data_IF_010916945687
#
_entry.id   IF_010916945687
#
_cell.length_a   1.000
_cell.length_b   1.000
_cell.length_c   1.000
_cell.angle_alpha   90.00
_cell.angle_beta   90.00
_cell.angle_gamma   90.00
#
_symmetry.space_group_name_H-M   'P 1'
#
loop_
_entity.id
_entity.type
_entity.pdbx_description
1 polymer ?
#
# COMPACT_ATOMS: atom_id res chain seq x y z
N UNK A 1 17.13 6.79 5.70
CA UNK A 1 15.70 6.78 5.31
C UNK A 1 15.08 5.55 5.75
N UNK A 2 15.16 4.92 6.59
CA UNK A 2 13.99 3.99 7.63
C UNK A 2 13.98 4.23 9.51
N UNK A 3 14.74 4.64 9.54
CA UNK A 3 14.88 5.16 11.00
C UNK A 3 15.42 6.60 10.63
N UNK A 4 14.70 7.41 11.06
CA UNK A 4 15.91 9.34 11.42
C UNK A 4 14.91 9.82 12.41
N UNK A 5 16.21 10.54 13.33
CA UNK A 5 15.76 11.37 14.27
C UNK A 5 15.85 12.82 13.94
N UNK A 6 15.28 13.83 14.14
CA UNK A 6 15.28 15.33 14.42
C UNK A 6 16.00 15.99 15.83
N UNK A 7 17.74 15.70 15.04
CA UNK A 7 18.36 16.26 16.64
C UNK A 7 17.72 17.52 16.40
N UNK A 8 18.01 18.70 16.02
CA UNK A 8 18.12 20.05 16.01
C UNK A 8 16.37 20.19 16.30
N UNK A 9 16.28 21.02 16.97
CA UNK A 9 15.12 21.68 17.79
C UNK A 9 14.50 22.94 17.14
N UNK A 10 15.14 23.47 16.60
CA UNK A 10 14.74 24.16 15.13
C UNK A 10 14.02 23.55 13.86
N UNK A 11 14.77 22.57 13.37
CA UNK A 11 14.74 22.09 12.47
C UNK A 11 13.26 21.08 12.67
N UNK A 12 13.19 20.55 13.82
CA UNK A 12 12.11 19.98 14.55
C UNK A 12 10.94 21.30 14.31
N UNK A 13 11.12 22.41 14.93
CA UNK A 13 9.90 22.86 14.93
C UNK A 13 9.31 23.32 13.17
N UNK A 14 9.82 23.68 12.52
CA UNK A 14 9.97 23.93 11.34
C UNK A 14 8.86 22.31 10.50
N UNK A 15 9.63 21.18 10.55
CA UNK A 15 8.65 19.88 10.31
C UNK A 15 7.27 20.24 11.05
N UNK A 16 7.11 20.75 12.12
CA UNK A 16 5.93 20.25 12.78
C UNK A 16 5.09 21.46 12.55
N UNK A 17 5.63 22.87 11.82
CA UNK A 17 4.73 23.83 11.34
C UNK A 17 4.79 23.89 9.66
N UNK A 18 5.34 23.22 8.74
CA UNK A 18 5.02 23.00 7.42
C UNK A 18 5.38 22.09 6.80
N UNK A 19 5.23 20.96 7.58
CA UNK A 19 5.38 19.65 7.38
C UNK A 19 6.98 18.85 7.16
N UNK A 20 6.80 17.65 6.46
CA UNK A 20 8.54 17.69 5.95
C UNK A 20 8.75 17.31 4.56
N UNK A 21 9.42 17.63 3.38
CA UNK A 21 9.33 17.70 2.22
C UNK A 21 10.12 16.78 2.12
N UNK A 22 10.04 15.45 1.12
CA UNK A 22 11.24 15.02 0.57
C UNK A 22 12.67 15.48 -0.22
N UNK A 23 13.52 15.52 -0.03
CA UNK A 23 14.53 16.49 -0.31
C UNK A 23 15.39 15.06 -1.68
N UNK A 24 15.12 13.97 -2.28
CA UNK A 24 15.35 13.50 -3.34
C UNK A 24 15.01 14.05 -3.99
N UNK A 25 15.97 13.97 -5.59
CA UNK A 25 16.11 14.67 -6.91
C UNK A 25 15.52 13.42 -8.24
N UNK A 26 14.37 13.22 -8.43
CA UNK A 26 13.82 11.93 -9.05
C UNK A 26 14.41 12.36 -10.55
N UNK A 27 14.65 13.74 -10.88
CA UNK A 27 15.19 14.16 -12.04
C UNK A 27 16.69 13.91 -12.70
N UNK A 28 17.75 14.19 -11.48
CA UNK A 28 18.87 13.95 -11.51
C UNK A 28 19.42 12.74 -12.28
N UNK A 29 20.66 13.07 -12.84
CA UNK A 29 21.03 12.01 -13.67
C UNK A 29 22.16 11.45 -12.97
N UNK A 30 22.69 12.29 -12.37
CA UNK A 30 23.95 11.74 -11.20
C UNK A 30 23.29 10.82 -10.06
N UNK A 31 23.37 9.82 -9.77
CA UNK A 31 22.43 9.17 -8.76
C UNK A 31 23.87 9.54 -7.08
N UNK A 32 24.86 9.73 -7.41
CA UNK A 32 25.88 11.04 -5.81
C UNK A 32 25.27 11.84 -5.74
N UNK A 33 24.21 12.86 -6.82
CA UNK A 33 23.38 14.22 -6.21
C UNK A 33 22.46 13.88 -6.15
N UNK A 34 21.72 12.90 -6.11
CA UNK A 34 19.71 12.65 -5.96
C UNK A 34 19.42 13.01 -4.44
N UNK A 35 20.08 13.37 -3.70
CA UNK A 35 19.78 13.42 -2.36
C UNK A 35 19.07 12.30 -1.68
N UNK A 36 19.17 10.94 -2.00
CA UNK A 36 18.45 10.42 -1.69
C UNK A 36 18.50 9.89 -0.23
N UNK A 37 19.75 9.45 0.66
CA UNK A 37 20.46 9.48 1.69
C UNK A 37 19.50 10.38 2.67
N UNK A 38 19.46 11.76 2.26
CA UNK A 38 18.41 12.39 2.81
C UNK A 38 17.00 12.01 2.88
N UNK A 39 16.30 11.23 1.89
CA UNK A 39 15.23 10.83 1.79
C UNK A 39 14.70 9.66 2.88
N UNK A 40 13.29 9.66 3.26
CA UNK A 40 12.56 8.11 3.49
C UNK A 40 11.85 7.66 2.47
N UNK A 41 12.11 6.25 3.06
CA UNK A 41 11.08 5.66 2.40
C UNK A 41 9.68 5.69 2.19
N UNK A 42 8.86 6.19 2.12
CA UNK A 42 7.38 6.39 1.93
C UNK A 42 6.98 5.18 1.35
N UNK A 43 7.47 5.62 -0.07
CA UNK A 43 6.94 4.70 -0.78
C UNK A 43 6.72 2.81 -0.14
N UNK A 44 7.53 2.39 0.29
CA UNK A 44 7.82 1.17 1.14
C UNK A 44 6.29 1.28 2.00
N UNK A 45 6.62 2.49 3.01
CA UNK A 45 5.51 1.87 4.21
C UNK A 45 4.18 2.23 3.53
N UNK A 46 3.86 3.06 2.28
CA UNK A 46 2.60 2.54 1.91
C UNK A 46 2.24 1.46 0.92
N UNK A 47 3.17 1.01 0.19
CA UNK A 47 3.07 -0.24 -0.03
C UNK A 47 2.56 -1.36 1.16
N UNK A 48 2.92 -1.56 2.11
CA UNK A 48 2.80 -1.90 2.96
C UNK A 48 0.97 -2.78 3.29
N UNK A 49 0.22 -1.42 2.45
CA UNK A 49 -0.96 -1.59 2.31
C UNK A 49 -1.84 -1.89 1.18
N UNK A 50 -0.63 -2.74 0.17
CA UNK A 50 -1.08 -3.17 -0.99
C UNK A 50 -2.56 -4.31 -0.44
N UNK A 51 -2.94 -4.61 -1.37
CA UNK A 51 -4.33 -5.27 -1.70
C UNK A 51 -4.06 -7.04 -1.65
N UNK A 52 -3.15 -7.05 -1.65
CA UNK A 52 -2.42 -8.70 -2.48
C UNK A 52 -2.10 -8.86 -0.27
N UNK A 53 -2.38 -9.78 0.12
CA UNK A 53 -1.50 -9.96 1.04
C UNK A 53 0.01 -10.06 1.50
N UNK A 54 0.54 -10.96 0.12
CA UNK A 54 1.80 -11.66 0.14
C UNK A 54 2.56 -10.64 -0.01
N UNK A 55 2.30 -9.41 -0.88
CA UNK A 55 2.97 -8.13 -0.79
C UNK A 55 2.99 -7.62 -0.10
N UNK A 56 1.69 -7.27 0.75
CA UNK A 56 1.48 -6.55 1.97
C UNK A 56 3.00 -7.19 2.57
N UNK A 57 2.99 -8.14 3.25
CA UNK A 57 3.50 -8.92 4.05
C UNK A 57 5.19 -8.90 3.85
N UNK A 58 5.07 -9.09 2.60
CA UNK A 58 6.88 -8.90 1.94
C UNK A 58 7.43 -7.19 2.30
N UNK A 59 6.34 -6.54 2.05
CA UNK A 59 6.43 -4.78 2.60
C UNK A 59 7.14 -4.69 3.74
N UNK A 60 6.43 -5.70 4.56
CA UNK A 60 6.75 -5.01 6.18
C UNK A 60 7.95 -5.51 7.20
N UNK A 61 8.67 -6.49 6.38
CA UNK A 61 9.58 -7.49 6.50
C UNK A 61 10.48 -6.02 6.94
N UNK A 62 10.67 -4.99 6.30
CA UNK A 62 11.59 -3.73 5.81
C UNK A 62 10.62 -3.22 7.20
N UNK A 63 10.05 -2.75 8.01
CA UNK A 63 9.45 -2.32 9.02
C UNK A 63 10.03 -3.39 10.74
N UNK A 64 9.59 -4.71 10.17
CA UNK A 64 9.90 -5.68 10.77
C UNK A 64 11.66 -5.63 11.76
N UNK A 65 12.25 -6.28 12.37
CA UNK A 65 13.39 -6.81 12.76
C UNK A 65 14.33 -7.40 12.20
N UNK A 66 15.49 -7.28 11.45
CA UNK A 66 16.17 -7.56 10.60
C UNK A 66 16.56 -9.13 10.91
N UNK A 67 16.38 -9.84 10.85
CA UNK A 67 16.66 -11.14 11.86
C UNK A 67 17.33 -12.40 10.97
N UNK A 68 16.90 -12.39 9.31
CA UNK A 68 17.38 -12.58 8.18
C UNK A 68 18.80 -12.43 7.50
N UNK A 69 20.14 -12.96 7.11
CA UNK A 69 20.86 -12.78 6.65
C UNK A 69 21.01 -12.27 5.41
N UNK A 70 20.03 -12.58 4.20
CA UNK A 70 19.80 -12.53 3.20
C UNK A 70 19.16 -13.08 2.59
N UNK A 71 18.12 -12.56 1.27
CA UNK A 71 17.20 -13.60 0.82
C UNK A 71 17.12 -13.59 -0.15
N UNK A 72 17.23 -15.37 -0.69
CA UNK A 72 17.49 -15.56 -2.36
C UNK A 72 16.68 -15.02 -3.28
N UNK A 73 17.05 -14.42 -4.35
CA UNK A 73 16.35 -13.65 -5.05
C UNK A 73 15.79 -14.46 -6.36
N UNK A 74 16.40 -15.81 -6.55
CA UNK A 74 15.84 -16.43 -7.23
C UNK A 74 14.48 -17.13 -7.01
N UNK A 75 14.17 -17.08 -5.87
CA UNK A 75 12.64 -17.30 -5.52
C UNK A 75 11.64 -16.47 -5.52
N UNK A 76 11.86 -15.34 -6.34
CA UNK A 76 11.09 -14.72 -6.41
C UNK A 76 10.90 -13.28 -7.79
N UNK A 77 11.98 -14.32 -8.44
CA UNK A 77 12.16 -13.89 -10.12
C UNK A 77 10.87 -14.40 -10.83
N UNK A 78 10.30 -15.43 -10.67
CA UNK A 78 9.23 -16.19 -11.70
C UNK A 78 8.21 -15.84 -11.42
N UNK A 79 7.96 -14.86 -10.50
CA UNK A 79 6.37 -14.40 -10.15
C UNK A 79 5.87 -13.62 -11.29
N UNK A 80 4.59 -14.15 -11.99
CA UNK A 80 3.44 -13.78 -12.77
C UNK A 80 1.90 -13.40 -12.32
N UNK A 81 1.43 -12.76 -12.47
CA UNK A 81 0.07 -12.99 -12.97
C UNK A 81 -0.26 -14.21 -12.71
N UNK A 82 -0.13 -14.92 -13.93
CA UNK A 82 -0.60 -15.97 -13.59
C UNK A 82 -0.15 -17.11 -12.63
N UNK A 83 0.88 -16.88 -12.19
CA UNK A 83 1.29 -17.92 -11.15
C UNK A 83 0.82 -17.26 -9.73
N UNK A 84 0.28 -16.22 -9.20
CA UNK A 84 -0.47 -15.54 -8.69
C UNK A 84 -1.59 -16.29 -8.77
N UNK A 85 -2.21 -16.30 -9.56
CA UNK A 85 -3.61 -16.60 -9.84
C UNK A 85 -3.95 -18.40 -9.11
N UNK A 86 -2.41 -18.70 -10.03
CA UNK A 86 -2.84 -20.39 -9.47
C UNK A 86 -2.45 -20.55 -8.24
N UNK A 87 -1.68 -20.17 -7.78
CA UNK A 87 -1.23 -19.63 -6.11
C UNK A 87 -2.32 -20.03 -5.35
N UNK A 88 -3.37 -18.92 -5.48
CA UNK A 88 -5.02 -18.49 -5.14
C UNK A 88 -6.00 -20.08 -4.84
N UNK A 89 -6.01 -20.13 -6.52
CA UNK A 89 -6.91 -21.51 -7.25
C UNK A 89 -6.40 -22.61 -6.79
N UNK A 90 -4.98 -23.21 -6.04
CA UNK A 90 -4.03 -24.39 -5.44
C UNK A 90 -4.63 -24.27 -4.05
N UNK A 91 -5.23 -23.31 -2.96
CA UNK A 91 -5.14 -23.17 -2.12
C UNK A 91 -6.55 -24.01 -2.00
N UNK A 92 -6.78 -25.22 -0.88
CA UNK A 92 -7.49 -25.99 -0.12
C UNK A 92 -8.49 -24.62 0.10
N UNK A 93 -9.45 -24.55 0.25
CA UNK A 93 -10.92 -24.13 1.30
C UNK A 93 -10.96 -24.20 2.75
N UNK A 94 -10.08 -24.24 4.00
CA UNK A 94 -9.98 -24.77 4.88
C UNK A 94 -10.79 -24.50 6.06
N UNK A 95 -11.22 -22.70 5.56
CA UNK A 95 -12.31 -22.26 6.52
C UNK A 95 -13.55 -21.52 5.43
N UNK A 96 -14.51 -21.57 5.89
CA UNK A 96 -15.52 -21.43 5.23
C UNK A 96 -15.29 -19.40 4.91
N UNK A 97 -16.22 -18.97 3.94
CA UNK A 97 -15.55 -17.39 3.42
C UNK A 97 -16.64 -16.99 3.86
N UNK A 98 -16.36 -15.45 4.75
CA UNK A 98 -16.94 -14.80 4.93
C UNK A 98 -17.98 -13.88 4.31
N UNK A 99 -18.95 -13.74 4.93
CA UNK A 99 -20.03 -13.09 4.30
C UNK A 99 -20.24 -11.47 4.94
N UNK A 100 -20.28 -10.41 3.92
CA UNK A 100 -21.27 -9.18 4.22
C UNK A 100 -22.33 -9.26 4.73
N UNK A 101 -22.73 -9.21 6.00
CA UNK A 101 -24.34 -8.80 6.35
C UNK A 101 -25.13 -7.75 5.79
N UNK A 102 -24.41 -6.72 6.10
CA UNK A 102 -25.57 -5.42 5.89
C UNK A 102 -25.39 -5.45 3.88
N UNK A 103 -26.10 -6.31 3.41
CA UNK A 103 -26.09 -6.30 1.78
C UNK A 103 -27.19 -4.58 1.59
N UNK A 104 -26.77 -3.94 0.87
CA UNK A 104 -28.01 -2.73 0.47
C UNK A 104 -28.48 -3.36 -0.46
N UNK A 105 -30.37 -3.01 -0.24
CA UNK A 105 -31.35 -3.39 -1.16
C UNK A 105 -31.10 -2.89 -2.95
N UNK A 106 -30.11 -1.62 -2.76
CA UNK A 106 -29.80 -1.15 -3.87
C UNK A 106 -28.54 -0.91 -4.25
N UNK A 107 -28.13 -1.75 -5.36
CA UNK A 107 -26.85 -1.66 -6.03
C UNK A 107 -26.46 -1.08 -6.87
N UNK A 108 -27.55 -1.12 -8.35
CA UNK A 108 -27.70 -0.33 -9.62
C UNK A 108 -28.33 0.32 -9.69
N UNK A 109 -28.99 0.53 -9.25
CA UNK A 109 -30.75 1.36 -9.83
C UNK A 109 -30.29 2.80 -8.37
N UNK A 110 -29.76 3.50 -9.29
CA UNK A 110 -29.58 5.12 -8.54
C UNK A 110 -31.01 6.08 -8.15
N UNK A 111 -30.97 5.60 -6.50
CA UNK A 111 -32.68 6.55 -6.07
C UNK A 111 -33.62 5.39 -5.60
N UNK A 112 -33.39 5.02 -3.80
CA UNK A 112 -34.56 5.70 -2.99
C UNK A 112 -33.35 5.71 -1.56
N UNK A 113 -34.07 6.63 -1.18
CA UNK A 113 -33.28 7.29 -0.12
C UNK A 113 -34.22 6.99 1.30
N UNK A 114 -33.15 6.04 2.33
CA UNK A 114 -33.59 6.21 3.72
C UNK A 114 -32.91 5.32 4.62
N UNK A 115 -31.47 4.70 3.49
CA UNK A 115 -30.46 4.37 4.29
C UNK A 115 -29.38 5.09 4.49
N UNK A 116 -28.60 4.90 5.69
CA UNK A 116 -27.26 5.50 5.92
C UNK A 116 -26.53 4.94 5.66
N UNK A 117 -26.42 4.86 4.03
CA UNK A 117 -25.00 4.00 3.35
C UNK A 117 -24.97 4.97 2.43
N UNK A 118 -23.64 5.88 2.47
CA UNK A 118 -23.09 6.36 1.38
C UNK A 118 -23.35 5.70 -0.52
N UNK A 119 -23.62 6.96 -0.88
CA UNK A 119 -23.87 6.17 -2.28
C UNK A 119 -22.81 5.60 -3.19
N UNK A 120 -23.11 4.33 -3.54
CA UNK A 120 -21.85 3.89 -4.58
C UNK A 120 -21.53 4.72 -5.73
N UNK A 121 -20.70 4.76 -5.74
CA UNK A 121 -19.47 5.56 -7.01
C UNK A 121 -19.93 5.37 -8.12
N UNK A 122 -19.87 3.61 -8.27
CA UNK A 122 -20.13 3.24 -9.45
C UNK A 122 -21.48 3.54 -9.95
N UNK A 123 -22.69 3.75 -9.26
CA UNK A 123 -23.70 3.97 -9.40
C UNK A 123 -24.03 5.49 -9.92
N UNK A 124 -23.00 6.55 -9.35
CA UNK A 124 -22.84 7.61 -9.53
C UNK A 124 -22.54 8.32 -10.93
N UNK A 125 -21.15 7.54 -11.40
CA UNK A 125 -20.42 7.67 -12.11
C UNK A 125 -20.67 6.94 -13.61
N UNK A 126 -21.84 5.59 -13.61
CA UNK A 126 -22.08 5.19 -14.76
C UNK A 126 -23.48 5.33 -14.76
N UNK A 127 -23.98 5.28 -16.04
CA UNK A 127 -25.31 5.05 -16.46
C UNK A 127 -26.19 3.69 -16.62
N UNK A 128 -26.78 2.97 -15.93
CA UNK A 128 -27.31 1.84 -16.48
C UNK A 128 -28.70 2.12 -16.43
N UNK A 129 -28.70 1.77 -17.87
CA UNK A 129 -29.75 2.39 -18.90
C UNK A 129 -30.52 0.98 -19.79
#
# INVERSE_FOLDING_TARGET
MIHREIRDSATRKKIEMDGANDPFKMEQEDPMETNAIESSLWEISMLQSHYHPNIATLAKIISEQFTKQSYNMEDFLDHSYGSMLEAENSKEIKKIPVIEFRIPKVIFTGKESETDTKECLIEKLWRFS
#
